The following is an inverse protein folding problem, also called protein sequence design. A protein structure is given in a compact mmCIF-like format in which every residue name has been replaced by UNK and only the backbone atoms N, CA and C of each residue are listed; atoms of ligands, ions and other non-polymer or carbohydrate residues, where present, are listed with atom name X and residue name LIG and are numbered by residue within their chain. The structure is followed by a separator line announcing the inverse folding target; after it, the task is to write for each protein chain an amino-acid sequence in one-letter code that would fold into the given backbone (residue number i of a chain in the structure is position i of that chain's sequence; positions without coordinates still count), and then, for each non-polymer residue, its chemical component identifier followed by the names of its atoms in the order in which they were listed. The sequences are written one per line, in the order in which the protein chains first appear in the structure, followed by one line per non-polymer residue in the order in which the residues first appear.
data_IF_699457778457
#
_entry.id   IF_699457778457
#
_cell.length_a   1.000
_cell.length_b   1.000
_cell.length_c   1.000
_cell.angle_alpha   90.00
_cell.angle_beta   90.00
_cell.angle_gamma   90.00
#
_symmetry.space_group_name_H-M   'P 1'
#
loop_
_entity.id
_entity.type
_entity.pdbx_description
1 polymer ?
#
# COMPACT_ATOMS: atom_id res chain seq x y z
N UNK A 1 4.03 -2.43 4.85
CA UNK A 1 2.98 -2.85 3.52
C UNK A 1 4.00 -4.48 3.42
N UNK A 2 2.88 -4.91 2.50
CA UNK A 2 3.49 -6.26 1.65
C UNK A 2 5.35 -5.96 0.98
N UNK A 3 5.80 -7.46 0.84
CA UNK A 3 6.93 -7.19 -0.33
C UNK A 3 6.17 -7.03 -1.38
N UNK A 4 7.19 -6.74 -2.22
CA UNK A 4 6.97 -6.68 -3.89
C UNK A 4 6.68 -7.77 -4.42
N UNK A 5 6.93 -9.34 -4.27
CA UNK A 5 6.81 -10.34 -4.98
C UNK A 5 4.78 -10.43 -4.35
N UNK A 6 4.91 -10.09 -3.39
CA UNK A 6 3.37 -10.29 -2.30
C UNK A 6 2.31 -9.20 -3.41
N UNK A 7 3.21 -7.82 -3.29
CA UNK A 7 2.23 -6.84 -4.55
C UNK A 7 1.90 -8.08 -5.91
N UNK A 8 2.78 -8.37 -6.58
CA UNK A 8 2.63 -8.87 -7.69
C UNK A 8 1.71 -9.90 -7.78
N UNK A 9 1.96 -10.95 -6.35
CA UNK A 9 1.08 -11.93 -6.96
C UNK A 9 -0.24 -11.47 -6.36
N UNK A 10 -1.01 -10.49 -5.77
CA UNK A 10 -2.04 -10.29 -4.98
C UNK A 10 -2.84 -9.36 -6.28
N UNK A 11 -1.97 -8.68 -7.02
CA UNK A 11 -2.50 -7.66 -8.25
C UNK A 11 -2.91 -8.75 -9.48
N UNK A 12 -2.23 -9.75 -9.72
CA UNK A 12 -2.18 -10.84 -10.49
C UNK A 12 -3.42 -11.51 -10.49
N UNK A 13 -3.78 -12.16 -8.81
CA UNK A 13 -4.99 -12.79 -9.09
C UNK A 13 -5.74 -12.04 -8.81
N UNK A 14 -6.02 -10.48 -8.51
CA UNK A 14 -7.34 -9.87 -8.56
C UNK A 14 -7.96 -9.62 -9.86
N UNK A 15 -6.58 -9.13 -10.66
CA UNK A 15 -6.63 -8.11 -12.01
C UNK A 15 -6.55 -9.34 -13.43
N UNK A 16 -5.70 -10.51 -13.21
CA UNK A 16 -5.28 -11.29 -14.39
C UNK A 16 -4.16 -10.84 -15.12
N UNK A 17 -3.52 -9.62 -14.38
CA UNK A 17 -2.95 -8.72 -15.52
C UNK A 17 -1.58 -8.67 -14.65
N UNK A 18 -0.27 -8.68 -14.79
CA UNK A 18 1.02 -8.66 -14.22
C UNK A 18 1.13 -7.72 -13.39
N UNK A 19 0.80 -6.18 -14.10
CA UNK A 19 1.37 -4.72 -13.81
C UNK A 19 2.67 -4.72 -13.15
N UNK A 20 4.04 -5.69 -12.81
CA UNK A 20 4.89 -5.84 -12.59
C UNK A 20 5.74 -5.02 -12.58
N UNK A 21 5.87 -4.04 -14.00
CA UNK A 21 6.75 -2.55 -13.98
C UNK A 21 6.23 -1.46 -13.04
N UNK A 22 5.03 -1.61 -12.61
CA UNK A 22 4.07 -0.45 -11.71
C UNK A 22 4.62 -0.93 -10.44
N UNK A 23 4.37 -2.17 -9.95
CA UNK A 23 4.52 -2.54 -8.60
C UNK A 23 6.05 -2.56 -8.37
N UNK A 24 7.05 -2.69 -9.43
CA UNK A 24 8.76 -2.77 -9.34
C UNK A 24 8.93 -1.44 -9.37
N UNK A 25 8.49 0.01 -9.97
CA UNK A 25 8.25 1.01 -9.83
C UNK A 25 8.15 1.89 -8.66
N UNK A 26 7.12 1.21 -8.15
CA UNK A 26 6.20 2.04 -6.64
C UNK A 26 7.61 1.52 -5.45
N UNK A 27 7.90 0.12 -5.72
CA UNK A 27 8.07 -0.85 -4.36
C UNK A 27 10.11 -1.20 -4.51
N UNK A 28 9.86 -1.15 -5.56
CA UNK A 28 12.17 -1.79 -5.61
C UNK A 28 13.29 -0.81 -4.78
N UNK A 29 12.42 0.36 -5.24
CA UNK A 29 13.52 1.23 -4.71
C UNK A 29 13.35 2.05 -3.32
N UNK A 30 14.39 1.43 -1.87
CA UNK A 30 14.16 1.79 -1.03
C UNK A 30 14.02 3.35 -0.18
N UNK A 31 14.91 3.83 -1.18
CA UNK A 31 15.03 5.75 -0.98
C UNK A 31 13.86 6.49 -1.69
N UNK A 32 13.06 5.72 -2.89
CA UNK A 32 12.33 6.51 -3.16
C UNK A 32 10.82 6.22 -2.78
N UNK A 33 10.81 4.74 -2.02
CA UNK A 33 9.78 4.51 -1.97
C UNK A 33 8.63 5.46 -1.13
N UNK A 34 9.23 5.82 -0.20
CA UNK A 34 8.42 7.07 0.84
C UNK A 34 7.50 8.15 -0.67
N UNK A 35 8.76 8.62 -1.05
CA UNK A 35 8.06 10.06 -2.51
C UNK A 35 6.96 8.90 -3.27
N UNK A 36 7.41 8.06 -3.73
CA UNK A 36 6.37 7.34 -4.32
C UNK A 36 4.63 6.80 -3.80
N UNK A 37 5.03 6.63 -2.49
CA UNK A 37 3.80 6.49 -1.66
C UNK A 37 3.11 7.84 -1.54
N UNK A 38 3.39 9.34 -1.75
CA UNK A 38 3.09 10.41 -1.33
C UNK A 38 1.42 10.49 -1.77
N UNK A 39 0.85 10.60 -1.31
CA UNK A 39 -0.77 10.43 -1.51
C UNK A 39 -1.05 12.09 -2.28
N UNK A 40 -0.28 12.89 -1.93
CA UNK A 40 -0.63 14.52 -2.37
C UNK A 40 -0.26 14.38 -3.69
N UNK A 41 0.87 13.52 -4.09
CA UNK A 41 1.49 13.45 -5.37
C UNK A 41 0.09 12.54 -6.36
N UNK A 42 -0.20 11.55 -6.08
CA UNK A 42 -1.66 10.72 -6.80
C UNK A 42 -1.50 10.78 -7.49
N UNK A 43 -2.07 12.12 -8.49
CA UNK A 43 -2.68 12.75 -9.80
C UNK A 43 -1.35 12.87 -10.42
N UNK A 44 0.05 13.41 -9.68
CA UNK A 44 1.30 13.58 -10.76
C UNK A 44 1.63 12.51 -11.23
N UNK A 45 1.85 11.23 -10.52
CA UNK A 45 2.12 9.95 -10.76
C UNK A 45 1.14 9.20 -11.36
N UNK A 46 -0.07 9.14 -10.94
CA UNK A 46 -1.27 8.53 -11.70
C UNK A 46 -1.14 9.03 -13.15
N UNK A 47 -0.90 10.17 -13.77
CA UNK A 47 -0.67 10.26 -14.97
C UNK A 47 0.41 10.05 -15.59
N UNK A 48 1.84 9.95 -15.07
CA UNK A 48 2.91 9.45 -15.41
C UNK A 48 2.83 7.89 -15.56
N UNK A 49 2.30 7.05 -14.72
CA UNK A 49 1.56 5.69 -14.99
C UNK A 49 0.92 5.43 -16.45
N UNK A 50 -0.55 6.25 -16.62
CA UNK A 50 -1.28 6.14 -17.53
C UNK A 50 -0.45 6.52 -18.66
N UNK A 51 0.29 7.33 -18.61
CA UNK A 51 0.97 8.10 -20.04
C UNK A 51 2.56 7.03 -20.39
N UNK A 52 3.04 6.30 -19.39
CA UNK A 52 3.86 5.11 -19.19
C UNK A 52 3.35 3.88 -19.87
N UNK A 53 2.29 3.37 -18.79
CA UNK A 53 1.76 1.77 -19.08
C UNK A 53 0.27 1.82 -19.48
N UNK A 54 -0.76 2.95 -19.66
CA UNK A 54 -1.95 2.78 -19.86
C UNK A 54 -2.85 3.04 -18.88
N UNK A 55 -4.06 3.22 -18.86
CA UNK A 55 -4.89 3.46 -18.03
C UNK A 55 -5.00 2.03 -16.96
N UNK A 56 -5.06 1.08 -17.53
CA UNK A 56 -5.46 -0.28 -16.10
C UNK A 56 -4.37 -0.17 -15.13
N UNK A 57 -3.12 0.43 -15.70
CA UNK A 57 -1.63 0.52 -14.67
C UNK A 57 -2.09 1.68 -13.91
N UNK A 58 -2.58 2.70 -14.10
CA UNK A 58 -2.47 3.71 -13.47
C UNK A 58 -3.63 3.34 -12.39
N UNK A 59 -4.72 2.45 -12.72
CA UNK A 59 -5.90 2.40 -11.75
C UNK A 59 -5.10 0.60 -10.47
N UNK A 60 -4.17 0.57 -11.26
CA UNK A 60 -3.56 -0.49 -10.01
C UNK A 60 -2.36 0.29 -9.79
N UNK A 61 -2.14 1.46 -9.84
CA UNK A 61 -1.06 2.28 -8.82
C UNK A 61 -1.88 3.01 -7.96
N UNK A 62 -3.25 2.84 -8.15
CA UNK A 62 -4.09 3.43 -7.10
C UNK A 62 -4.67 2.60 -5.90
N UNK A 63 -4.62 1.84 -6.65
CA UNK A 63 -5.34 0.64 -5.86
C UNK A 63 -4.02 0.10 -5.24
N UNK A 64 -2.25 -0.33 -5.01
CA UNK A 64 -1.35 -0.30 -4.46
C UNK A 64 -1.33 1.06 -3.44
N UNK A 65 -1.89 1.96 -3.92
CA UNK A 65 -1.54 3.08 -2.59
C UNK A 65 -2.71 2.83 -1.52
N UNK A 66 -3.82 2.49 -2.09
CA UNK A 66 -5.41 2.18 -1.17
C UNK A 66 -4.99 1.09 -0.18
N UNK A 67 -4.68 -0.04 -0.47
CA UNK A 67 -4.27 -1.16 0.01
C UNK A 67 -2.82 -1.16 0.85
N UNK A 68 -2.32 -0.54 0.82
CA UNK A 68 -1.07 0.18 1.89
C UNK A 68 -1.58 0.70 2.95
N UNK A 69 -2.04 1.94 2.28
CA UNK A 69 -3.12 2.97 3.19
C UNK A 69 -3.64 2.68 4.30
N UNK A 70 -4.68 1.39 3.53
CA UNK A 70 -5.53 0.47 4.38
C UNK A 70 -4.79 0.00 5.57
N UNK A 71 -3.85 -0.77 5.11
CA UNK A 71 -3.34 -2.13 5.99
C UNK A 71 -2.20 -1.24 6.89
N UNK A 72 -1.64 -0.31 7.13
CA UNK A 72 -1.15 0.76 7.44
C UNK A 72 -1.85 1.19 9.18
N UNK A 73 -3.02 1.66 8.54
CA UNK A 73 -4.36 2.35 9.25
C UNK A 73 -4.37 0.96 9.99
N UNK A 74 -4.61 -0.20 9.54
CA UNK A 74 -5.22 -1.43 10.18
C UNK A 74 -4.13 -2.11 11.64
N UNK A 75 -2.79 -1.79 10.77
CA UNK A 75 -2.00 -2.24 12.00
C UNK A 75 -1.86 -1.20 13.32
N UNK A 76 -2.03 -0.06 13.18
CA UNK A 76 -1.97 1.43 14.06
C UNK A 76 -3.23 0.34 15.14
N UNK A 77 -4.41 0.34 14.14
CA UNK A 77 -5.34 0.10 14.98
C UNK A 77 -5.58 -0.48 15.88
N UNK A 78 -4.85 -2.02 15.46
CA UNK A 78 -4.62 -3.44 16.07
C UNK A 78 -3.52 -2.98 18.01
N UNK A 79 -2.71 -2.29 17.44
CA UNK A 79 -1.37 -2.00 18.15
C UNK A 79 -1.85 -0.75 19.16
N UNK A 80 -3.10 0.15 19.25
CA UNK A 80 -4.15 0.44 19.91
C UNK A 80 -4.67 -0.05 20.67
N UNK A 81 -5.54 -0.83 20.10
CA UNK A 81 -6.70 -1.86 20.85
C UNK A 81 -5.94 -2.81 21.88
N UNK A 82 -4.88 -3.32 21.24
CA UNK A 82 -3.60 -3.91 22.50
C UNK A 82 -3.68 -3.15 23.20
N UNK A 83 -2.94 -1.97 23.00
CA UNK A 83 -1.96 -1.31 24.17
C UNK A 83 -3.22 -0.74 25.50
N UNK A 84 -4.43 0.02 24.77
CA UNK A 84 -5.29 0.26 25.86
C UNK A 84 -6.23 -1.44 26.33
N UNK A 85 -6.10 -2.26 25.98
CA UNK A 85 -6.50 -3.77 26.75
C UNK A 85 -5.43 -4.26 27.23
N UNK A 86 -4.16 -4.04 27.16
CA UNK A 86 -2.90 -4.43 28.25
C UNK A 86 -2.53 -2.94 29.39
N UNK A 87 -3.27 -2.25 28.84
CA UNK A 87 -3.21 -0.99 30.26
C UNK A 87 -4.05 -1.13 30.91
N UNK A 88 -5.77 -1.68 30.28
CA UNK A 88 -6.94 -1.87 31.42
C UNK A 88 -6.61 -2.71 32.12
N UNK A 89 -5.85 -3.85 31.68
CA UNK A 89 -5.44 -5.41 32.22
C UNK A 89 -4.71 -5.19 33.45
N UNK A 90 -3.55 -4.03 33.56
CA UNK A 90 -2.44 -3.70 34.39
C UNK A 90 -3.25 -3.01 35.69
N UNK A 91 -4.05 -2.61 34.82
CA UNK A 91 -5.23 -1.67 35.94
C UNK A 91 -6.14 -2.62 36.75
N UNK A 92 -6.24 -3.72 36.56
CA UNK A 92 -7.36 -4.67 36.60
C UNK A 92 -8.73 -4.93 36.28
N UNK A 93 -8.77 -3.78 35.06
CA UNK A 93 -10.09 -3.56 34.08
C UNK A 93 -9.86 -5.08 33.07
N UNK A 94 -11.08 -6.09 33.98
CA UNK A 94 -11.18 -7.38 32.23
C UNK A 94 -12.64 -6.99 31.64
#
# INVERSE_FOLDING_TARGET
MPPLEKHIKTSMEKTGKDFKAVHEWIDSDPVKKAERHDITKIYEYGKMIEEQYGKDAREEYIRHIHDDVKAKFEHIRHDLEKSIAETLAYFGVK
#
